data_IF_104578690680
#
_entry.id   IF_104578690680
#
_cell.length_a   1.000
_cell.length_b   1.000
_cell.length_c   1.000
_cell.angle_alpha   90.00
_cell.angle_beta   90.00
_cell.angle_gamma   90.00
#
_symmetry.space_group_name_H-M   'P 1'
#
loop_
_entity.id
_entity.type
_entity.pdbx_description
1 polymer ?
#
# COMPACT_ATOMS: atom_id res chain seq x y z
N UNK A 1 43.29 -35.92 11.90
CA UNK A 1 42.37 -34.55 12.78
C UNK A 1 41.09 -33.98 11.62
N UNK A 2 39.55 -34.03 13.00
CA UNK A 2 38.40 -34.57 12.42
C UNK A 2 37.86 -33.70 11.40
N UNK A 3 37.29 -33.61 10.82
CA UNK A 3 36.55 -32.74 9.56
C UNK A 3 35.73 -31.84 10.60
N UNK A 4 34.76 -32.12 11.82
CA UNK A 4 34.32 -31.38 12.86
C UNK A 4 34.77 -30.19 13.33
N UNK A 5 36.21 -30.64 13.46
CA UNK A 5 37.02 -29.21 14.21
C UNK A 5 37.61 -28.25 12.88
N UNK A 6 37.54 -28.59 11.64
CA UNK A 6 37.61 -27.28 10.53
C UNK A 6 36.10 -26.58 10.51
N UNK A 7 34.70 -27.63 9.88
CA UNK A 7 33.44 -26.78 10.33
C UNK A 7 33.22 -26.18 12.06
N UNK A 8 33.80 -26.39 12.58
CA UNK A 8 33.24 -25.61 14.39
C UNK A 8 34.41 -24.60 13.98
N UNK A 9 35.35 -24.36 13.79
CA UNK A 9 36.81 -23.33 13.47
C UNK A 9 36.33 -22.30 12.35
N UNK A 10 35.34 -23.16 10.99
CA UNK A 10 34.57 -21.88 9.89
C UNK A 10 33.42 -21.54 10.79
N UNK A 11 32.47 -22.15 11.32
CA UNK A 11 31.45 -21.60 12.01
C UNK A 11 31.55 -20.40 13.22
N UNK A 12 32.87 -21.01 14.07
CA UNK A 12 33.07 -20.01 14.80
C UNK A 12 33.77 -18.36 14.20
N UNK A 13 34.12 -18.78 12.73
CA UNK A 13 35.02 -17.87 11.96
C UNK A 13 34.28 -17.11 11.08
N UNK A 14 32.69 -17.93 10.67
CA UNK A 14 31.68 -16.80 10.35
C UNK A 14 30.72 -16.05 11.33
N UNK A 15 30.80 -16.65 12.28
CA UNK A 15 30.53 -15.94 13.68
C UNK A 15 30.91 -14.75 14.25
N UNK A 16 32.26 -14.96 14.16
CA UNK A 16 33.34 -13.67 14.82
C UNK A 16 32.79 -12.61 13.63
N UNK A 17 33.02 -12.56 11.83
CA UNK A 17 32.81 -11.96 11.01
C UNK A 17 31.58 -11.18 11.11
N UNK A 18 30.17 -12.26 11.15
CA UNK A 18 29.13 -11.78 11.43
C UNK A 18 28.95 -10.73 12.78
N UNK A 19 29.08 -10.91 13.79
CA UNK A 19 29.40 -10.27 15.10
C UNK A 19 30.15 -9.18 14.97
N UNK A 20 31.32 -9.03 14.39
CA UNK A 20 32.00 -7.78 14.29
C UNK A 20 31.55 -7.06 13.38
N UNK A 21 30.56 -7.49 12.13
CA UNK A 21 29.69 -6.58 11.60
C UNK A 21 28.25 -6.09 12.16
N UNK A 22 27.95 -6.76 12.99
CA UNK A 22 26.77 -6.58 14.01
C UNK A 22 26.98 -5.48 14.69
N UNK A 23 28.31 -5.62 15.83
CA UNK A 23 29.30 -4.74 16.20
C UNK A 23 29.30 -2.98 15.49
N UNK A 24 29.62 -3.52 14.55
CA UNK A 24 29.89 -2.24 13.58
C UNK A 24 28.64 -1.33 13.19
N UNK A 25 27.42 -2.29 13.22
CA UNK A 25 26.31 -1.37 12.91
C UNK A 25 25.34 -1.27 14.15
N UNK A 26 25.76 -1.82 15.44
CA UNK A 26 25.54 -1.26 16.91
C UNK A 26 25.98 -0.28 17.33
N UNK A 27 27.07 -0.22 16.97
CA UNK A 27 28.19 0.89 17.80
C UNK A 27 27.96 1.95 16.96
N UNK A 28 27.25 3.36 17.15
CA UNK A 28 27.28 4.17 16.21
C UNK A 28 28.66 4.75 15.60
N UNK A 29 29.07 5.05 14.87
CA UNK A 29 30.13 4.88 13.85
C UNK A 29 29.85 6.69 14.02
N UNK A 30 30.84 6.78 15.73
CA UNK A 30 31.09 8.09 16.00
C UNK A 30 32.67 7.74 15.38
N UNK A 31 32.85 8.68 14.10
CA UNK A 31 34.20 8.89 13.87
C UNK A 31 34.17 10.58 14.58
N UNK A 32 34.99 9.98 15.67
CA UNK A 32 35.82 11.49 16.32
C UNK A 32 35.97 12.33 15.10
N UNK A 33 35.63 13.27 14.44
CA UNK A 33 35.81 14.54 14.06
C UNK A 33 36.23 15.37 15.59
N UNK A 34 37.57 15.45 16.32
CA UNK A 34 37.71 16.58 16.98
C UNK A 34 36.94 17.84 16.39
N UNK A 35 35.95 18.55 17.24
CA UNK A 35 34.63 19.56 17.15
C UNK A 35 33.33 19.17 16.43
N UNK A 36 32.53 19.19 17.39
CA UNK A 36 31.04 19.16 16.47
C UNK A 36 29.88 18.89 17.27
N UNK A 37 29.17 19.91 18.75
CA UNK A 37 27.98 19.58 18.86
C UNK A 37 27.11 18.23 18.20
N UNK A 38 26.37 17.41 18.89
CA UNK A 38 25.26 16.60 17.97
C UNK A 38 24.22 18.07 17.90
N UNK A 39 23.78 17.95 16.84
CA UNK A 39 22.30 18.60 16.63
C UNK A 39 21.28 17.94 16.32
N UNK A 40 20.38 17.97 17.10
CA UNK A 40 19.07 16.80 16.89
C UNK A 40 18.42 17.78 15.58
N UNK A 41 19.02 18.27 14.86
CA UNK A 41 17.74 19.14 13.76
C UNK A 41 17.93 18.50 12.23
N UNK A 42 16.27 18.49 12.44
CA UNK A 42 15.51 18.12 10.78
C UNK A 42 16.31 19.17 10.12
N UNK A 43 16.70 18.79 8.83
CA UNK A 43 17.75 20.12 8.00
C UNK A 43 16.70 19.89 7.14
N UNK A 44 15.83 21.57 6.90
CA UNK A 44 15.09 22.12 6.61
C UNK A 44 16.09 22.71 5.75
N UNK A 45 15.71 21.46 4.66
CA UNK A 45 16.03 22.30 2.63
C UNK A 45 14.83 22.88 2.32
N UNK A 46 14.25 24.00 2.38
CA UNK A 46 13.63 25.26 2.26
C UNK A 46 14.01 25.42 0.74
N UNK A 47 13.61 24.82 -0.31
CA UNK A 47 13.55 25.18 -1.50
C UNK A 47 12.39 25.95 -1.75
N UNK A 48 12.01 26.82 -2.05
CA UNK A 48 10.87 27.74 -2.52
C UNK A 48 9.90 26.82 -3.61
N UNK A 49 9.39 25.96 -3.04
CA UNK A 49 7.95 25.34 -4.29
C UNK A 49 6.99 26.64 -4.27
N UNK A 50 7.30 27.52 -5.37
CA UNK A 50 5.73 28.42 -5.97
C UNK A 50 4.82 27.16 -6.35
N UNK A 51 4.49 27.02 -5.33
CA UNK A 51 2.96 25.90 -5.76
C UNK A 51 1.24 27.42 -6.07
N UNK A 52 1.41 27.30 -7.17
CA UNK A 52 -0.40 28.14 -7.27
C UNK A 52 -1.41 27.53 -6.97
N UNK A 53 -1.57 28.01 -5.75
CA UNK A 53 -2.38 27.68 -4.90
C UNK A 53 -3.58 28.96 -4.30
N UNK A 54 -4.43 29.09 -5.56
CA UNK A 54 -5.63 29.88 -5.63
C UNK A 54 -6.91 29.06 -5.57
N UNK A 55 -7.73 28.99 -4.41
CA UNK A 55 -9.04 28.70 -4.12
C UNK A 55 -9.25 26.95 -3.82
N UNK A 56 -8.72 26.25 -4.00
CA UNK A 56 -9.22 24.92 -3.44
C UNK A 56 -9.10 24.63 -1.96
N UNK A 57 -8.63 25.31 -1.35
CA UNK A 57 -8.78 24.94 0.36
C UNK A 57 -9.75 24.81 1.17
N UNK A 58 -10.76 26.18 1.15
CA UNK A 58 -11.69 26.38 1.94
C UNK A 58 -13.09 25.44 1.94
N UNK A 59 -13.45 24.40 0.87
CA UNK A 59 -14.74 24.01 0.75
C UNK A 59 -14.84 22.77 1.23
N UNK A 60 -13.58 21.86 1.04
CA UNK A 60 -13.01 20.37 1.22
C UNK A 60 -13.93 20.12 2.47
N UNK A 61 -13.23 20.95 3.67
CA UNK A 61 -13.69 20.46 4.99
C UNK A 61 -14.79 20.78 5.64
N UNK A 62 -15.34 21.75 5.33
CA UNK A 62 -17.00 22.41 5.19
C UNK A 62 -18.31 20.99 4.71
N UNK A 63 -18.53 21.07 3.43
CA UNK A 63 -18.87 19.58 2.86
C UNK A 63 -19.21 18.07 3.75
N UNK A 64 -17.61 17.90 3.93
CA UNK A 64 -18.16 16.32 4.71
C UNK A 64 -18.81 16.21 6.25
N UNK A 65 -18.33 17.05 7.19
CA UNK A 65 -18.52 17.43 8.50
C UNK A 65 -20.78 17.25 8.46
N UNK A 66 -21.28 17.01 7.69
CA UNK A 66 -22.42 17.12 7.85
C UNK A 66 -23.38 15.72 7.19
N UNK A 67 -22.63 15.21 6.61
CA UNK A 67 -23.64 14.27 5.64
C UNK A 67 -23.51 12.49 6.03
N UNK A 68 -24.52 12.73 7.16
CA UNK A 68 -24.95 11.08 7.70
C UNK A 68 -25.16 10.31 6.09
N UNK A 69 -23.87 9.72 5.98
CA UNK A 69 -23.69 9.01 4.12
C UNK A 69 -24.59 7.96 4.24
N UNK A 70 -25.90 7.87 3.12
CA UNK A 70 -26.92 7.39 3.04
C UNK A 70 -26.23 7.18 1.52
N UNK A 71 -25.71 5.34 1.29
CA UNK A 71 -25.35 4.88 -0.21
C UNK A 71 -25.63 5.38 -1.33
N UNK A 72 -26.95 4.91 -1.47
CA UNK A 72 -27.58 5.29 -2.69
C UNK A 72 -27.26 7.01 -3.39
N UNK A 73 -27.90 7.59 -2.31
CA UNK A 73 -27.78 8.87 -2.87
C UNK A 73 -26.15 9.25 -3.68
N UNK A 74 -25.26 8.81 -2.67
CA UNK A 74 -23.71 9.75 -2.78
C UNK A 74 -23.27 8.79 -4.71
N UNK A 75 -23.64 7.59 -4.61
CA UNK A 75 -23.28 6.92 -5.56
C UNK A 75 -23.80 7.45 -7.10
N UNK A 76 -25.28 7.85 -6.85
CA UNK A 76 -26.03 8.85 -7.83
C UNK A 76 -25.54 9.82 -8.10
N UNK A 77 -24.92 10.74 -7.25
CA UNK A 77 -23.84 11.62 -7.02
C UNK A 77 -22.72 11.47 -8.25
N UNK A 78 -21.77 10.60 -7.88
CA UNK A 78 -21.06 10.28 -8.46
C UNK A 78 -21.13 9.85 -9.73
N UNK A 79 -22.19 9.39 -9.99
CA UNK A 79 -22.88 9.32 -11.59
C UNK A 79 -23.17 10.42 -12.46
N UNK A 80 -24.31 11.36 -12.02
CA UNK A 80 -24.39 11.97 -12.30
C UNK A 80 -23.08 13.29 -12.61
N UNK A 81 -22.01 13.12 -12.16
CA UNK A 81 -20.83 13.94 -12.09
C UNK A 81 -20.17 13.41 -13.38
N UNK A 82 -20.49 12.36 -13.49
CA UNK A 82 -19.86 11.38 -14.84
C UNK A 82 -18.12 11.05 -14.40
N UNK A 83 -18.11 10.79 -12.24
CA UNK A 83 -17.47 10.31 -12.18
C UNK A 83 -17.06 8.50 -12.09
N UNK A 84 -18.11 8.48 -12.23
CA UNK A 84 -18.61 6.46 -12.28
C UNK A 84 -19.26 6.62 -13.69
N UNK A 85 -18.90 5.69 -14.60
CA UNK A 85 -19.51 5.68 -15.82
C UNK A 85 -20.83 4.49 -15.37
N UNK A 86 -21.65 5.08 -16.76
CA UNK A 86 -23.08 4.96 -16.47
C UNK A 86 -23.05 2.69 -17.06
N UNK A 87 -24.08 2.14 -16.00
CA UNK A 87 -23.76 0.62 -16.43
C UNK A 87 -23.73 0.12 -17.79
N UNK A 88 -24.94 1.43 -18.86
CA UNK A 88 -25.18 1.15 -19.91
C UNK A 88 -24.28 1.38 -20.91
N UNK A 89 -22.81 2.42 -20.87
CA UNK A 89 -21.89 2.55 -21.58
C UNK A 89 -21.19 1.49 -21.83
N UNK A 90 -20.82 0.36 -20.94
CA UNK A 90 -20.05 -0.47 -20.77
C UNK A 90 -20.85 -1.92 -21.76
N UNK A 91 -21.78 -1.80 -22.34
CA UNK A 91 -22.33 -2.97 -23.32
C UNK A 91 -23.38 -3.46 -22.32
N UNK A 92 -23.39 -3.38 -21.14
CA UNK A 92 -24.69 -4.11 -20.54
C UNK A 92 -25.98 -3.81 -20.42
N UNK A 93 -26.55 -4.73 -21.19
CA UNK A 93 -28.09 -4.29 -21.72
C UNK A 93 -28.82 -4.65 -20.25
N UNK A 94 -29.07 -3.87 -19.25
CA UNK A 94 -30.33 -3.70 -18.22
C UNK A 94 -30.72 -5.22 -17.97
N UNK A 95 -30.93 -6.09 -17.00
CA UNK A 95 -31.49 -6.84 -16.86
C UNK A 95 -31.98 -6.19 -15.20
N UNK A 96 -33.15 -5.68 -15.01
CA UNK A 96 -33.46 -5.02 -14.05
C UNK A 96 -33.01 -5.45 -12.67
N UNK A 97 -32.48 -4.07 -11.90
CA UNK A 97 -32.39 -4.83 -11.17
C UNK A 97 -32.61 -5.42 -9.89
N UNK A 98 -31.98 -6.74 -9.10
CA UNK A 98 -32.36 -7.75 -8.78
C UNK A 98 -32.85 -7.31 -7.43
N UNK A 99 -34.20 -7.43 -7.10
CA UNK A 99 -34.77 -6.75 -5.94
C UNK A 99 -34.01 -7.64 -5.00
N UNK A 100 -33.45 -7.27 -4.11
CA UNK A 100 -32.51 -7.34 -2.70
C UNK A 100 -33.11 -8.38 -2.19
N UNK A 101 -33.43 -9.62 -2.79
CA UNK A 101 -33.57 -11.17 -2.29
C UNK A 101 -31.86 -11.45 -2.09
N UNK A 102 -31.45 -12.07 -1.37
CA UNK A 102 -29.92 -13.46 -1.55
C UNK A 102 -30.84 -14.21 -2.61
N UNK A 103 -30.34 -14.30 -3.53
CA UNK A 103 -30.60 -15.98 -4.00
C UNK A 103 -28.75 -16.12 -4.56
N UNK A 104 -28.25 -17.10 -3.49
CA UNK A 104 -26.88 -17.79 -4.43
C UNK A 104 -26.17 -17.38 -4.02
N UNK A 105 -25.81 -17.19 -2.89
CA UNK A 105 -23.84 -17.12 -1.89
C UNK A 105 -23.66 -19.01 -2.26
N UNK A 106 -23.90 -19.40 -3.13
CA UNK A 106 -23.27 -20.67 -2.85
C UNK A 106 -22.67 -21.29 -4.51
N UNK A 107 -22.62 -20.53 -5.30
CA UNK A 107 -22.53 -20.28 -6.88
C UNK A 107 -21.26 -20.15 -7.04
N UNK A 108 -20.42 -18.91 -6.52
CA UNK A 108 -19.45 -18.32 -6.48
C UNK A 108 -18.24 -18.64 -5.79
N UNK A 109 -18.46 -19.91 -5.46
CA UNK A 109 -17.50 -20.61 -4.14
C UNK A 109 -16.53 -21.44 -5.02
N UNK A 110 -17.05 -21.25 -6.36
CA UNK A 110 -16.37 -22.77 -7.02
C UNK A 110 -14.51 -22.64 -7.24
N UNK A 111 -14.19 -21.55 -7.42
CA UNK A 111 -12.50 -21.83 -7.55
C UNK A 111 -12.03 -20.30 -7.29
N UNK A 112 -12.23 -19.86 -6.50
CA UNK A 112 -12.06 -18.11 -6.33
C UNK A 112 -10.18 -18.13 -6.25
N UNK A 113 -9.89 -19.25 -5.70
CA UNK A 113 -7.70 -18.85 -6.31
C UNK A 113 -7.84 -18.94 -7.66
N UNK A 114 -8.31 -19.83 -8.17
CA UNK A 114 -7.93 -19.63 -9.79
C UNK A 114 -8.71 -18.21 -10.42
N UNK A 115 -9.73 -17.79 -10.19
CA UNK A 115 -10.26 -16.45 -10.45
C UNK A 115 -9.52 -15.21 -10.20
N UNK A 116 -8.48 -15.29 -8.83
CA UNK A 116 -7.96 -14.57 -8.60
C UNK A 116 -6.31 -14.56 -9.69
N UNK A 117 -6.12 -15.69 -9.83
CA UNK A 117 -4.91 -16.12 -10.52
C UNK A 117 -4.80 -15.62 -12.14
N UNK A 118 -6.02 -16.01 -12.70
CA UNK A 118 -6.67 -15.69 -13.69
C UNK A 118 -6.67 -14.10 -14.15
N UNK A 119 -7.20 -13.38 -13.38
CA UNK A 119 -7.55 -11.75 -13.27
C UNK A 119 -6.40 -11.25 -12.98
N UNK A 120 -5.18 -11.29 -11.97
CA UNK A 120 -4.12 -11.17 -11.81
C UNK A 120 -2.79 -10.80 -13.20
N UNK A 121 -3.53 -12.21 -13.96
CA UNK A 121 -2.48 -12.58 -15.24
C UNK A 121 -3.00 -11.75 -16.56
N UNK A 122 -4.32 -11.74 -16.39
CA UNK A 122 -5.19 -11.21 -17.51
C UNK A 122 -4.86 -9.63 -17.89
N UNK A 123 -4.45 -8.83 -16.53
CA UNK A 123 -4.35 -7.63 -15.86
C UNK A 123 -4.60 -6.11 -16.88
N UNK A 124 -6.32 -7.07 -17.06
CA UNK A 124 -7.28 -6.14 -17.60
C UNK A 124 -7.44 -4.65 -17.47
N UNK A 125 -7.17 -3.64 -18.08
CA UNK A 125 -7.06 -2.19 -17.77
C UNK A 125 -8.66 -1.98 -18.11
N UNK A 126 -9.32 -1.01 -17.31
CA UNK A 126 -10.23 -0.58 -17.50
C UNK A 126 -10.10 1.31 -18.08
N UNK A 127 -10.45 2.07 -19.05
CA UNK A 127 -10.23 3.00 -19.33
C UNK A 127 -8.68 3.21 -20.49
N UNK A 128 -8.53 1.76 -20.61
CA UNK A 128 -7.47 1.58 -22.03
C UNK A 128 -7.61 2.97 -22.77
N UNK A 129 -7.95 4.09 -22.82
CA UNK A 129 -8.44 5.02 -23.85
C UNK A 129 -7.68 6.14 -23.05
N UNK A 130 -7.62 6.30 -22.40
CA UNK A 130 -6.61 7.50 -21.76
C UNK A 130 -5.26 7.22 -21.55
N UNK A 131 -4.67 5.72 -22.15
CA UNK A 131 -3.23 5.34 -22.17
C UNK A 131 -2.82 5.63 -23.59
N UNK A 132 -3.10 7.06 -24.14
CA UNK A 132 -2.02 7.48 -25.66
C UNK A 132 -0.88 7.71 -25.43
N UNK A 133 0.01 7.61 -23.98
CA UNK A 133 1.35 7.71 -23.93
C UNK A 133 1.79 6.73 -22.41
N UNK A 134 2.61 5.83 -21.89
CA UNK A 134 3.39 5.39 -21.31
C UNK A 134 2.80 6.26 -19.74
N UNK A 135 2.11 5.70 -18.53
CA UNK A 135 2.02 6.99 -17.32
C UNK A 135 2.90 7.28 -17.00
N UNK A 136 2.76 8.41 -16.72
CA UNK A 136 3.32 9.26 -15.82
C UNK A 136 4.07 9.50 -14.18
N UNK A 137 2.50 8.75 -13.77
CA UNK A 137 2.48 8.22 -12.66
C UNK A 137 1.97 6.87 -12.10
N UNK A 138 1.79 5.82 -11.22
CA UNK A 138 1.84 4.99 -10.70
C UNK A 138 1.19 5.11 -9.30
N UNK A 139 -0.41 5.28 -8.97
CA UNK A 139 -1.25 5.03 -7.52
C UNK A 139 -1.61 3.71 -6.83
N UNK A 140 -0.82 3.14 -6.03
CA UNK A 140 -1.32 1.79 -5.46
C UNK A 140 -1.86 1.33 -4.49
N UNK A 141 -2.89 1.84 -4.83
CA UNK A 141 -3.79 1.91 -3.74
C UNK A 141 -4.27 0.52 -2.99
N UNK A 142 -4.27 0.48 -1.42
CA UNK A 142 -4.58 -0.53 -0.98
C UNK A 142 -6.18 -0.78 -0.49
N UNK A 143 -6.94 -1.84 -0.77
CA UNK A 143 -8.31 -2.25 -0.47
C UNK A 143 -8.36 -3.17 0.89
N UNK A 144 -9.17 -2.96 1.12
CA UNK A 144 -10.34 -3.89 2.03
C UNK A 144 -11.58 -4.46 1.79
N UNK A 145 -12.64 -3.99 2.72
CA UNK A 145 -13.61 -3.76 2.68
C UNK A 145 -14.76 -2.21 3.31
N UNK A 146 -13.65 -1.35 3.09
CA UNK A 146 -14.40 -0.05 3.87
C UNK A 146 -15.09 0.63 2.77
N UNK A 147 -16.28 0.20 1.97
CA UNK A 147 -16.61 0.68 0.91
C UNK A 147 -16.82 2.16 0.99
N UNK A 148 -17.35 3.02 1.76
CA UNK A 148 -17.77 4.49 2.13
C UNK A 148 -16.20 5.27 1.92
N UNK A 149 -15.09 4.87 2.05
CA UNK A 149 -13.86 5.48 2.41
C UNK A 149 -13.61 5.15 0.97
N UNK A 150 -13.78 4.23 0.55
CA UNK A 150 -12.95 3.84 -1.07
C UNK A 150 -13.73 5.02 -1.74
N UNK A 151 -15.11 5.29 -1.73
CA UNK A 151 -15.71 6.12 -2.44
C UNK A 151 -15.17 7.96 -2.03
N UNK A 152 -14.95 8.00 -0.89
CA UNK A 152 -14.37 9.00 -1.10
C UNK A 152 -12.96 9.28 -1.47
N UNK A 153 -12.12 8.34 -1.63
CA UNK A 153 -11.18 8.78 -1.96
C UNK A 153 -11.22 8.63 -3.53
N UNK A 154 -12.35 7.71 -4.09
CA UNK A 154 -12.46 8.03 -5.79
C UNK A 154 -12.69 9.17 -6.01
N UNK A 155 -13.73 9.85 -4.94
CA UNK A 155 -14.52 10.94 -5.50
C UNK A 155 -12.73 11.91 -5.32
N UNK A 156 -11.78 11.79 -4.39
CA UNK A 156 -11.02 13.21 -3.83
C UNK A 156 -10.13 12.65 -5.24
N UNK A 157 -9.69 11.42 -5.41
CA UNK A 157 -8.92 11.01 -6.86
C UNK A 157 -9.90 11.96 -8.31
N UNK A 158 -10.40 11.42 -8.10
CA UNK A 158 -11.20 12.48 -9.51
C UNK A 158 -11.33 14.04 -9.85
N UNK A 159 -10.63 14.65 -8.99
CA UNK A 159 -10.51 16.02 -8.98
C UNK A 159 -9.17 16.44 -9.03
N UNK A 160 -8.12 15.36 -8.75
CA UNK A 160 -6.48 15.32 -9.68
C UNK A 160 -6.28 16.12 -10.39
N UNK A 161 -5.42 16.78 -10.59
CA UNK A 161 -5.03 18.07 -12.04
C UNK A 161 -3.87 16.87 -12.75
N UNK A 162 -4.38 16.42 -14.13
CA UNK A 162 -3.57 14.99 -14.43
C UNK A 162 -3.79 13.81 -14.25
N UNK A 163 -4.90 13.51 -13.71
CA UNK A 163 -4.93 12.15 -12.80
C UNK A 163 -5.47 10.86 -14.43
N UNK A 164 -5.94 11.79 -15.29
CA UNK A 164 -6.19 11.14 -16.56
C UNK A 164 -4.72 10.55 -17.45
N UNK A 165 -3.64 10.64 -16.76
CA UNK A 165 -2.15 10.26 -17.49
C UNK A 165 -1.66 9.49 -16.56
N UNK A 166 -1.90 8.98 -15.26
CA UNK A 166 -1.88 8.41 -14.42
C UNK A 166 -2.65 7.01 -14.34
N UNK A 167 -2.03 5.97 -13.90
CA UNK A 167 -2.47 4.05 -13.71
C UNK A 167 -2.79 4.27 -12.34
N UNK A 168 -4.11 4.01 -12.24
CA UNK A 168 -4.69 3.71 -11.06
C UNK A 168 -4.71 2.36 -10.91
N UNK A 169 -3.98 1.77 -9.56
CA UNK A 169 -3.70 0.07 -9.40
C UNK A 169 -4.35 -0.04 -8.14
N UNK A 170 -5.37 -0.45 -8.29
CA UNK A 170 -6.14 -1.03 -6.80
C UNK A 170 -6.04 -2.40 -6.87
N UNK A 171 -5.24 -2.50 -5.38
CA UNK A 171 -4.73 -3.80 -4.47
C UNK A 171 -5.86 -4.71 -3.75
N UNK A 172 -6.64 -5.71 -3.69
CA UNK A 172 -7.50 -6.05 -3.41
C UNK A 172 -7.07 -7.37 -2.65
N UNK A 173 -7.26 -7.57 -1.22
CA UNK A 173 -7.15 -8.63 -0.55
C UNK A 173 -8.63 -9.26 -0.19
N UNK A 174 -9.79 -9.05 -0.18
CA UNK A 174 -10.82 -9.07 -0.18
C UNK A 174 -11.71 -8.97 -1.53
N UNK A 175 -12.36 -10.29 -2.22
CA UNK A 175 -12.96 -10.51 -3.64
C UNK A 175 -14.24 -9.79 -2.77
N UNK A 176 -15.00 -8.63 -3.25
CA UNK A 176 -16.25 -8.18 -3.07
C UNK A 176 -16.83 -7.63 -4.24
N UNK A 177 -17.78 -8.48 -5.41
CA UNK A 177 -18.30 -7.45 -6.51
C UNK A 177 -18.47 -6.12 -6.55
N UNK A 178 -18.97 -5.54 -5.40
CA UNK A 178 -19.40 -4.31 -5.07
C UNK A 178 -18.47 -3.38 -5.09
N UNK A 179 -17.09 -3.93 -4.58
CA UNK A 179 -15.96 -2.63 -4.49
C UNK A 179 -14.99 -3.29 -5.97
N UNK A 180 -15.50 -4.66 -6.50
CA UNK A 180 -14.79 -4.59 -8.00
C UNK A 180 -15.37 -3.68 -9.40
N UNK A 181 -17.08 -3.67 -8.44
CA UNK A 181 -17.39 -3.15 -10.08
C UNK A 181 -17.55 -1.67 -9.80
N UNK A 182 -17.51 -1.41 -8.52
CA UNK A 182 -17.22 0.22 -7.96
C UNK A 182 -15.67 0.66 -8.78
N UNK A 183 -14.44 0.62 -8.48
CA UNK A 183 -13.74 0.19 -9.22
C UNK A 183 -13.36 -0.05 -10.44
N UNK A 184 -13.98 -0.60 -10.97
CA UNK A 184 -14.02 -1.39 -12.83
C UNK A 184 -14.96 0.19 -13.20
N UNK A 185 -16.11 0.84 -12.89
CA UNK A 185 -16.80 2.15 -13.64
C UNK A 185 -15.97 3.12 -13.14
N UNK A 186 -15.09 3.42 -12.75
CA UNK A 186 -14.14 4.56 -12.46
C UNK A 186 -14.09 5.77 -14.10
N UNK A 187 -14.39 6.42 -13.93
CA UNK A 187 -14.50 7.20 -15.91
C UNK A 187 -12.95 7.82 -15.80
N UNK A 188 -12.65 8.59 -15.13
CA UNK A 188 -11.65 9.70 -15.45
C UNK A 188 -10.27 9.10 -15.51
N UNK A 189 -9.67 7.95 -14.62
CA UNK A 189 -8.22 7.31 -15.55
C UNK A 189 -8.26 6.06 -15.75
N UNK A 190 -7.34 5.11 -16.26
CA UNK A 190 -7.15 4.32 -16.36
C UNK A 190 -6.49 3.54 -15.09
N UNK A 191 -6.94 2.34 -15.16
CA UNK A 191 -7.86 1.41 -13.73
C UNK A 191 -7.15 0.20 -14.12
N UNK A 192 -6.43 -0.62 -13.17
CA UNK A 192 -6.05 -1.78 -12.84
C UNK A 192 -6.40 -2.75 -11.59
N UNK A 193 -7.47 -3.62 -11.80
CA UNK A 193 -7.59 -4.19 -10.43
C UNK A 193 -6.43 -5.67 -10.09
N UNK A 194 -6.05 -5.56 -8.49
CA UNK A 194 -4.93 -6.79 -8.39
C UNK A 194 -5.74 -7.65 -7.76
N UNK A 195 -5.36 -9.34 -7.29
CA UNK A 195 -5.74 -9.36 -6.11
C UNK A 195 -4.93 -10.55 -5.38
N UNK A 196 -5.15 -9.69 -3.98
CA UNK A 196 -3.61 -10.64 -3.30
C UNK A 196 -4.11 -11.71 -3.07
N UNK A 197 -3.18 -12.68 -3.56
CA UNK A 197 -3.68 -14.40 -3.88
C UNK A 197 -3.70 -15.42 -2.97
N UNK A 198 -2.90 -14.77 -1.68
CA UNK A 198 -3.31 -15.59 -0.17
C UNK A 198 -3.57 -14.77 1.35
N UNK A 199 -4.68 -14.08 0.38
CA UNK A 199 -5.77 -13.96 1.53
C UNK A 199 -6.36 -15.21 2.34
N UNK A 200 -7.35 -14.59 3.38
CA UNK A 200 -7.62 -15.42 4.21
C UNK A 200 -8.94 -15.76 3.88
N UNK A 201 -9.65 -15.39 2.75
CA UNK A 201 -10.72 -15.51 2.32
C UNK A 201 -10.89 -16.41 1.13
N UNK A 202 -9.22 -16.64 0.55
CA UNK A 202 -9.15 -17.88 -0.72
C UNK A 202 -8.66 -18.65 0.66
N UNK A 203 -7.89 -18.63 1.66
CA UNK A 203 -7.19 -19.90 2.30
C UNK A 203 -7.96 -20.53 3.47
N UNK A 204 -8.97 -19.65 3.98
CA UNK A 204 -9.99 -20.11 4.53
C UNK A 204 -9.96 -21.52 5.67
N UNK A 205 -9.54 -21.28 6.53
CA UNK A 205 -9.10 -22.63 7.64
C UNK A 205 -7.39 -23.25 7.53
N UNK A 206 -7.02 -22.77 6.74
CA UNK A 206 -5.27 -23.01 6.62
C UNK A 206 -4.32 -21.70 6.44
N UNK A 207 -3.25 -21.88 6.98
CA UNK A 207 -2.20 -21.09 6.75
C UNK A 207 -1.93 -20.39 5.00
N UNK A 208 -2.06 -19.02 4.87
CA UNK A 208 -2.05 -18.01 5.85
C UNK A 208 -3.35 -17.63 6.22
N UNK A 209 -4.66 -17.82 6.25
CA UNK A 209 -5.52 -17.85 7.21
C UNK A 209 -5.52 -18.81 8.66
N UNK A 210 -6.16 -18.46 9.37
CA UNK A 210 -6.44 -19.01 10.69
C UNK A 210 -6.29 -20.34 10.43
N UNK A 211 -5.67 -21.25 11.48
CA UNK A 211 -5.60 -22.70 10.66
C UNK A 211 -6.52 -23.10 12.68
N UNK A 212 -7.03 -23.89 12.68
CA UNK A 212 -7.71 -24.23 13.95
C UNK A 212 -6.79 -25.43 14.89
N UNK A 213 -5.66 -25.42 14.31
CA UNK A 213 -4.58 -26.35 15.09
C UNK A 213 -3.56 -24.94 15.29
N UNK A 214 -4.00 -23.49 15.25
CA UNK A 214 -2.98 -22.55 15.06
C UNK A 214 -3.16 -22.30 16.69
N UNK A 215 -1.58 -22.10 17.73
CA UNK A 215 -1.88 -20.94 18.77
C UNK A 215 -3.05 -20.30 19.37
N UNK A 216 -3.45 -19.97 20.25
CA UNK A 216 -4.35 -18.85 20.50
C UNK A 216 -3.25 -17.72 20.89
N UNK A 217 -3.12 -16.49 20.42
CA UNK A 217 -2.84 -15.73 20.44
C UNK A 217 -2.13 -15.51 22.12
N UNK A 218 -2.64 -15.76 23.24
CA UNK A 218 -2.61 -15.52 24.39
C UNK A 218 -3.13 -17.08 24.79
N UNK A 219 -1.74 -18.01 24.92
CA UNK A 219 -1.82 -19.32 26.07
C UNK A 219 -1.51 -18.77 26.79
N UNK A 220 -2.66 -19.35 27.54
CA UNK A 220 -3.14 -19.29 29.11
C UNK A 220 -2.68 -20.86 30.07
N UNK A 221 -2.75 -22.04 29.15
CA UNK A 221 -2.19 -23.42 29.37
C UNK A 221 -1.09 -23.81 28.51
N UNK A 222 0.18 -23.89 29.02
CA UNK A 222 2.18 -24.34 28.10
C UNK A 222 1.38 -25.75 27.82
N UNK A 223 0.64 -26.53 28.61
CA UNK A 223 0.56 -27.87 27.99
C UNK A 223 0.01 -28.04 26.86
N UNK A 224 -0.54 -26.81 25.91
CA UNK A 224 -1.20 -27.31 24.83
C UNK A 224 0.10 -27.32 23.73
N UNK A 225 -0.66 -28.74 22.74
CA UNK A 225 0.17 -29.09 21.70
C UNK A 225 -0.38 -28.61 20.20
N UNK A 226 -0.14 -26.68 19.67
CA UNK A 226 -0.73 -26.45 18.86
C UNK A 226 0.70 -26.58 17.56
N UNK A 227 0.11 -25.93 16.49
CA UNK A 227 1.43 -25.50 15.38
C UNK A 227 2.58 -24.87 15.50
N UNK A 228 2.34 -23.62 16.08
CA UNK A 228 3.21 -22.49 15.90
C UNK A 228 3.59 -21.88 17.60
N UNK A 229 4.05 -23.19 18.41
CA UNK A 229 3.93 -23.15 19.79
C UNK A 229 5.69 -22.60 19.78
N UNK A 230 6.02 -22.76 19.27
CA UNK A 230 7.82 -22.98 19.30
C UNK A 230 7.90 -21.19 18.64
N UNK A 231 7.04 -20.57 18.03
CA UNK A 231 7.55 -19.53 17.11
C UNK A 231 6.59 -18.74 17.86
N UNK A 232 6.28 -17.99 19.03
CA UNK A 232 6.04 -16.53 19.33
C UNK A 232 6.56 -15.42 18.97
N UNK A 233 6.12 -14.22 18.95
CA UNK A 233 6.88 -13.09 18.72
C UNK A 233 7.35 -12.74 20.34
N UNK A 234 8.06 -11.28 20.21
CA UNK A 234 9.10 -10.92 20.91
C UNK A 234 8.34 -10.77 22.25
N UNK A 235 6.46 -10.61 22.04
CA UNK A 235 5.78 -10.47 23.32
C UNK A 235 5.37 -11.62 23.85
N UNK A 236 5.94 -12.76 23.37
CA UNK A 236 5.08 -13.94 23.82
C UNK A 236 4.09 -14.32 23.16
N UNK A 237 3.43 -13.41 22.27
CA UNK A 237 2.32 -13.45 21.86
C UNK A 237 1.98 -14.44 20.41
N UNK A 238 1.08 -15.01 20.23
CA UNK A 238 1.25 -15.73 18.84
C UNK A 238 0.05 -15.21 17.79
N UNK A 239 0.60 -15.59 16.26
CA UNK A 239 0.03 -15.13 14.74
C UNK A 239 -1.00 -14.99 15.13
N UNK A 240 -1.77 -13.73 14.97
CA UNK A 240 -3.41 -13.54 14.34
C UNK A 240 -3.27 -13.30 12.86
N UNK A 241 -4.39 -14.09 11.82
CA UNK A 241 -4.50 -13.80 11.01
C UNK A 241 -4.47 -12.55 9.84
N UNK A 242 -5.38 -12.06 10.24
CA UNK A 242 -5.97 -10.94 9.95
C UNK A 242 -4.65 -9.78 10.17
N UNK A 243 -4.41 -9.64 11.62
CA UNK A 243 -3.40 -8.55 11.59
C UNK A 243 -1.63 -8.81 10.80
N UNK A 244 -1.51 -10.21 10.10
CA UNK A 244 -0.58 -10.65 9.33
C UNK A 244 -1.03 -10.13 8.15
N UNK A 245 -2.12 -10.17 7.49
CA UNK A 245 -2.72 -9.99 6.19
C UNK A 245 -2.37 -8.72 5.86
N UNK A 246 -2.58 -7.55 6.37
CA UNK A 246 -1.84 -6.18 5.98
C UNK A 246 -0.98 -5.82 5.23
N UNK A 247 -0.21 -6.76 6.34
CA UNK A 247 1.27 -6.70 6.22
C UNK A 247 1.93 -7.56 5.06
N UNK A 248 1.25 -8.23 4.73
CA UNK A 248 1.97 -9.11 3.46
C UNK A 248 1.34 -9.00 2.14
N UNK A 249 0.02 -8.24 2.49
CA UNK A 249 -0.92 -7.95 1.27
C UNK A 249 0.11 -6.40 0.46
N UNK A 250 0.65 -5.41 1.83
CA UNK A 250 1.59 -4.75 1.37
C UNK A 250 2.70 -4.79 1.08
N UNK A 251 3.29 -5.51 0.98
CA UNK A 251 4.71 -6.30 0.65
C UNK A 251 4.44 -6.66 -0.67
N UNK A 252 3.80 -7.74 -0.86
CA UNK A 252 3.15 -8.31 -2.16
C UNK A 252 2.88 -7.36 -3.31
N UNK A 253 1.97 -6.63 -2.70
CA UNK A 253 1.26 -5.28 -4.01
C UNK A 253 2.14 -4.14 -4.52
N UNK A 254 3.12 -3.82 -3.51
CA UNK A 254 4.46 -3.53 -3.61
C UNK A 254 5.42 -3.92 -4.86
N UNK A 255 5.62 -5.12 -4.65
CA UNK A 255 6.50 -5.76 -5.78
C UNK A 255 5.93 -6.07 -7.29
N UNK A 256 4.21 -6.63 -6.68
CA UNK A 256 3.30 -7.00 -7.86
C UNK A 256 3.36 -5.79 -9.01
N UNK A 257 3.17 -4.58 -7.86
CA UNK A 257 3.07 -3.39 -8.95
C UNK A 257 3.99 -3.04 -9.58
N UNK A 258 5.25 -3.15 -9.39
CA UNK A 258 7.04 -2.40 -9.45
C UNK A 258 7.75 -3.61 -10.31
N UNK A 259 7.26 -5.00 -10.26
CA UNK A 259 8.04 -6.26 -11.02
C UNK A 259 6.92 -6.68 -12.03
N UNK A 260 6.06 -6.87 -11.69
CA UNK A 260 4.94 -8.06 -12.62
C UNK A 260 3.84 -7.59 -13.24
N UNK A 261 3.57 -6.22 -13.34
CA UNK A 261 2.42 -5.57 -14.32
C UNK A 261 3.87 -5.19 -15.28
N UNK A 262 2.82 -5.64 -16.69
CA UNK A 262 3.62 -5.42 -18.19
C UNK A 262 3.81 -4.46 -18.82
N UNK A 263 2.48 -3.53 -18.28
CA UNK A 263 2.37 -2.23 -18.86
C UNK A 263 3.65 -1.25 -18.27
N UNK A 264 4.03 -1.46 -16.63
CA UNK A 264 5.08 -0.36 -16.33
C UNK A 264 6.47 -1.43 -16.46
N UNK A 265 6.39 -2.25 -17.34
CA UNK A 265 7.78 -3.07 -17.94
C UNK A 265 9.50 -1.99 -17.72
N UNK A 266 9.00 -0.53 -17.99
CA UNK A 266 9.68 0.28 -18.81
C UNK A 266 9.88 1.64 -17.85
N UNK A 267 8.55 1.21 -17.02
CA UNK A 267 8.49 2.69 -16.33
C UNK A 267 9.38 2.62 -14.81
N UNK A 268 10.31 4.04 -15.00
CA UNK A 268 11.24 4.55 -13.97
C UNK A 268 10.92 5.53 -13.05
N UNK A 269 9.38 6.04 -12.96
CA UNK A 269 9.10 6.99 -12.31
C UNK A 269 8.42 6.61 -10.94
N UNK A 270 7.78 7.33 -10.29
CA UNK A 270 7.39 6.90 -8.78
C UNK A 270 5.93 6.22 -8.79
N UNK A 271 5.66 5.41 -7.43
CA UNK A 271 4.92 4.51 -7.27
C UNK A 271 4.25 5.10 -6.23
N UNK A 272 3.48 5.73 -6.20
CA UNK A 272 2.67 6.42 -4.74
C UNK A 272 1.56 5.43 -4.08
N UNK A 273 2.01 5.03 -3.18
CA UNK A 273 1.14 4.12 -2.10
C UNK A 273 -0.13 4.68 -1.63
N UNK A 274 -1.11 4.67 -1.75
CA UNK A 274 -2.99 4.76 -0.83
C UNK A 274 -3.43 3.81 -0.62
N UNK A 275 -4.32 3.95 0.62
CA UNK A 275 -5.08 3.28 1.22
C UNK A 275 -6.24 4.12 1.40
N UNK A 276 -7.45 2.76 0.87
CA UNK A 276 -8.75 3.03 0.69
C UNK A 276 -9.22 4.08 1.85
N UNK A 277 -8.84 4.74 2.86
CA UNK A 277 -9.60 5.64 3.92
C UNK A 277 -8.29 6.82 3.53
N UNK A 278 -7.46 6.75 2.59
CA UNK A 278 -6.62 8.47 1.99
C UNK A 278 -7.99 9.63 1.90
N UNK A 279 -7.74 10.01 1.73
CA UNK A 279 -8.34 11.60 1.12
C UNK A 279 -6.86 12.35 -0.01
N UNK A 280 -7.04 12.66 -0.71
CA UNK A 280 -6.11 13.11 -2.06
C UNK A 280 -6.48 14.48 -2.02
N UNK A 281 -5.20 15.39 -1.83
CA UNK A 281 -5.69 17.08 -2.35
C UNK A 281 -5.30 16.82 -4.32
N UNK A 282 -6.28 17.85 -4.62
CA UNK A 282 -6.20 17.88 -5.83
C UNK A 282 -4.85 18.42 -6.33
N UNK A 283 -3.75 19.25 -6.18
CA UNK A 283 -2.36 19.36 -6.58
C UNK A 283 -1.31 18.45 -6.27
N UNK A 284 -2.08 16.95 -5.97
CA UNK A 284 -0.66 15.66 -5.09
C UNK A 284 -0.03 15.45 -5.89
N UNK A 285 0.00 15.40 -7.58
CA UNK A 285 0.67 14.75 -8.41
C UNK A 285 1.63 15.97 -9.35
N UNK A 286 1.19 17.16 -8.98
CA UNK A 286 1.93 18.40 -8.79
C UNK A 286 2.96 18.52 -7.86
N UNK A 287 2.35 18.34 -6.60
CA UNK A 287 3.36 18.47 -5.65
C UNK A 287 4.69 17.44 -5.33
N UNK A 288 4.09 16.70 -6.21
CA UNK A 288 5.17 14.80 -6.00
C UNK A 288 6.30 15.31 -6.95
N UNK A 289 5.50 16.14 -8.03
CA UNK A 289 6.43 15.98 -9.64
C UNK A 289 7.41 17.11 -9.19
N UNK A 290 6.89 17.95 -8.57
CA UNK A 290 7.99 19.11 -7.91
C UNK A 290 8.66 18.68 -6.97
N UNK A 291 9.13 17.88 -6.10
CA UNK A 291 9.92 17.15 -4.88
C UNK A 291 10.76 16.20 -5.93
N UNK A 292 10.25 15.38 -6.67
CA UNK A 292 11.32 14.88 -7.21
C UNK A 292 12.42 16.02 -8.18
N UNK A 293 11.68 16.73 -8.85
CA UNK A 293 12.49 17.67 -9.30
C UNK A 293 13.46 18.56 -8.62
N UNK A 294 13.28 18.34 -7.61
CA UNK A 294 14.00 19.01 -6.05
C UNK A 294 15.63 17.94 -6.06
N UNK A 295 16.03 16.78 -6.63
CA UNK A 295 16.98 16.18 -7.27
C UNK A 295 17.29 15.69 -5.58
N UNK A 296 17.07 15.32 -4.65
CA UNK A 296 17.21 15.15 -3.25
C UNK A 296 18.12 13.75 -3.22
N UNK A 297 18.79 13.81 -1.93
CA UNK A 297 19.15 12.51 -1.43
C UNK A 297 18.07 11.46 -1.30
N UNK A 298 17.13 12.04 -0.86
CA UNK A 298 15.48 11.02 -0.26
C UNK A 298 14.85 9.97 -1.09
N UNK A 299 15.15 8.21 -0.32
CA UNK A 299 14.59 7.63 -1.07
C UNK A 299 13.28 7.45 -1.18
N UNK A 300 12.68 7.92 -0.08
CA UNK A 300 11.20 8.05 0.02
C UNK A 300 10.47 9.52 0.08
N UNK A 301 9.86 10.00 -1.05
CA UNK A 301 8.72 11.14 -0.60
C UNK A 301 7.44 10.66 0.23
N UNK A 302 6.96 11.51 1.17
CA UNK A 302 5.88 11.31 1.85
C UNK A 302 4.67 12.75 1.83
N UNK A 303 4.20 12.63 1.10
CA UNK A 303 2.84 13.71 0.44
C UNK A 303 2.02 14.00 2.03
N UNK A 304 2.02 13.12 2.94
CA UNK A 304 1.20 13.52 4.09
C UNK A 304 1.77 13.09 5.34
N UNK A 305 1.66 13.11 6.30
CA UNK A 305 2.35 13.37 7.91
C UNK A 305 0.61 13.85 9.27
N UNK A 306 0.88 12.43 9.93
CA UNK A 306 -0.11 13.01 11.22
C UNK A 306 0.07 14.02 12.06
N UNK A 307 1.45 14.70 11.97
CA UNK A 307 1.92 15.92 12.45
C UNK A 307 1.21 17.04 11.56
N UNK A 308 0.09 17.76 12.23
CA UNK A 308 -0.31 18.57 11.48
C UNK A 308 1.00 20.10 11.41
N UNK A 309 1.09 20.26 10.11
CA UNK A 309 2.20 21.32 9.90
C UNK A 309 1.93 22.87 10.45
N UNK A 310 2.79 23.74 10.55
CA UNK A 310 2.29 25.19 10.70
C UNK A 310 2.11 25.38 9.11
N UNK A 311 0.54 25.83 8.95
CA UNK A 311 0.27 26.01 7.86
C UNK A 311 0.49 27.17 6.84
N UNK A 312 1.11 27.87 7.84
CA UNK A 312 2.04 29.45 7.12
C UNK A 312 2.85 29.28 6.00
N UNK A 313 3.47 28.07 6.04
CA UNK A 313 4.15 27.58 4.76
C UNK A 313 4.32 26.45 3.96
N UNK A 314 3.21 27.15 3.20
CA UNK A 314 2.93 25.89 2.01
C UNK A 314 3.70 25.26 0.59
N UNK A 315 4.96 26.26 1.18
CA UNK A 315 5.80 25.84 -0.01
C UNK A 315 6.96 25.29 0.26
N UNK A 316 7.03 24.42 1.58
CA UNK A 316 8.26 24.12 2.12
C UNK A 316 7.82 22.27 2.15
N UNK A 317 8.96 21.89 1.98
CA UNK A 317 9.30 20.50 2.35
C UNK A 317 10.41 20.21 2.92
N UNK A 318 9.81 18.80 4.13
CA UNK A 318 11.31 18.58 4.77
C UNK A 318 12.19 17.63 4.54
N UNK A 319 13.46 17.29 4.83
CA UNK A 319 14.27 16.18 4.46
C UNK A 319 14.64 15.32 5.87
N UNK A 320 13.88 14.61 6.31
CA UNK A 320 13.77 14.21 7.61
C UNK A 320 14.35 12.38 7.19
N UNK A 321 14.31 11.87 8.65
CA UNK A 321 14.45 10.58 8.57
C UNK A 321 13.01 9.81 8.92
N UNK A 322 12.67 8.87 8.46
CA UNK A 322 11.77 8.24 7.95
C UNK A 322 11.22 7.52 9.19
N UNK A 323 9.81 7.52 9.98
CA UNK A 323 9.14 7.47 10.72
C UNK A 323 8.08 6.92 10.39
N UNK A 324 7.85 5.43 10.89
CA UNK A 324 6.23 4.97 10.40
C UNK A 324 5.43 5.49 10.92
N UNK A 325 5.22 5.76 12.27
CA UNK A 325 4.24 6.75 12.76
C UNK A 325 3.98 8.04 12.60
N UNK A 326 4.67 8.51 11.18
CA UNK A 326 4.59 9.42 10.91
C UNK A 326 4.42 10.13 9.18
N UNK A 327 5.32 9.06 8.66
CA UNK A 327 5.18 9.46 7.33
C UNK A 327 4.77 8.36 6.78
N UNK A 328 3.63 7.30 6.80
CA UNK A 328 3.11 6.22 6.18
C UNK A 328 2.02 6.95 4.88
N UNK A 329 1.59 7.66 5.32
CA UNK A 329 0.73 8.72 4.17
C UNK A 329 0.67 8.78 2.91
N UNK A 330 0.75 8.09 2.15
CA UNK A 330 1.37 9.21 0.74
C UNK A 330 2.30 8.88 0.36
N UNK A 331 3.39 7.56 0.59
CA UNK A 331 4.56 7.47 0.14
C UNK A 331 4.73 6.77 -0.85
N UNK A 332 5.45 7.47 -1.63
CA UNK A 332 6.45 7.94 -3.39
C UNK A 332 7.67 6.94 -2.99
N UNK A 333 8.06 5.70 -3.73
CA UNK A 333 8.99 5.24 -3.98
C UNK A 333 9.28 4.80 -5.48
N UNK A 334 10.36 5.06 -6.07
CA UNK A 334 10.58 4.70 -7.20
C UNK A 334 11.75 3.26 -7.36
N UNK A 335 11.84 2.16 -8.27
CA UNK A 335 12.13 0.85 -8.30
C UNK A 335 13.41 0.44 -7.89
N UNK A 336 14.47 1.92 -7.70
CA UNK A 336 16.07 1.55 -6.74
C UNK A 336 15.53 1.48 -5.47
N UNK A 337 14.50 1.89 -5.14
CA UNK A 337 13.83 2.31 -3.82
C UNK A 337 13.58 0.75 -3.16
N UNK A 338 12.56 0.72 -4.17
CA UNK A 338 11.71 -0.96 -4.37
C UNK A 338 12.75 -1.91 -4.22
N UNK A 339 13.69 -1.87 -4.88
CA UNK A 339 14.82 -2.87 -4.70
C UNK A 339 15.72 -2.89 -3.86
N UNK A 340 15.76 -2.28 -2.97
CA UNK A 340 16.94 -2.19 -1.97
C UNK A 340 15.73 -2.98 -0.93
N UNK A 341 14.12 -2.43 -0.83
CA UNK A 341 13.46 -3.00 -0.04
C UNK A 341 13.45 -4.79 0.16
N UNK A 342 13.11 -4.65 -1.78
CA UNK A 342 13.51 -6.23 -1.79
C UNK A 342 14.61 -7.41 -1.40
N UNK A 343 15.54 -6.69 -1.33
CA UNK A 343 17.18 -7.11 -1.00
C UNK A 343 17.01 -7.32 0.43
N UNK A 344 16.00 -6.92 1.36
CA UNK A 344 15.71 -6.97 2.34
C UNK A 344 14.27 -7.97 2.68
N UNK A 345 14.01 -8.76 1.96
CA UNK A 345 12.93 -9.32 2.34
C UNK A 345 13.12 -10.42 2.81
N UNK A 346 14.26 -11.05 3.32
CA UNK A 346 14.36 -12.39 4.39
C UNK A 346 13.70 -11.61 5.52
N UNK A 347 14.57 -10.40 5.77
CA UNK A 347 14.31 -9.60 6.77
C UNK A 347 12.77 -9.22 7.34
N UNK A 348 12.21 -8.70 6.25
CA UNK A 348 10.56 -8.32 5.63
C UNK A 348 10.41 -9.78 6.42
N UNK A 349 9.98 -10.42 5.86
CA UNK A 349 9.53 -11.78 5.98
C UNK A 349 9.60 -12.37 7.43
N UNK A 350 11.24 -12.38 8.09
CA UNK A 350 11.64 -12.35 9.41
C UNK A 350 10.54 -11.87 10.54
N UNK A 351 10.58 -10.62 10.43
CA UNK A 351 9.96 -9.57 11.33
C UNK A 351 8.45 -10.21 11.27
N UNK A 352 7.48 -10.84 10.34
CA UNK A 352 6.46 -11.15 9.71
C UNK A 352 5.93 -12.50 10.31
N UNK A 353 6.91 -13.42 10.25
CA UNK A 353 6.94 -14.96 10.45
C UNK A 353 8.27 -15.03 10.75
N UNK A 354 8.07 -15.46 12.16
CA UNK A 354 8.84 -16.66 12.57
C UNK A 354 8.06 -18.18 12.18
N UNK A 355 8.44 -18.69 11.29
CA UNK A 355 7.24 -19.83 11.09
C UNK A 355 8.22 -21.03 11.59
#
# INVERSE_FOLDING_TARGET
MKLRTLLSRLLLLVIAVCLTNIILYLWPVNRRTSNGLFSNTDQTISKNLIVDVENTWYELIRSWRRQKIRTNEHLQNLLDKGILKSPEENGFREEPLPSFRAPLQKEIRSDLKGNVRKINQAQKIFGESFLRVPPKFVLVIQVHERFENLIALIDSLSRVHGIEDTLLVFSHDVFLDEINSLVANIGFAPVLQIFYPYSIQIYNSSFPAQDPRDCPRTLTNTSSNCLNKDWPDFASHYREANVSQTKNHWFWKLLFASEKLTILRDFDGYFLLLEEDHLVLDDILHVLQKAIDLGTSADIISLGSYTQPDFTDHQKVYLTKWRSSRHNMGMAMNRKTIGRIRSCSQWNAFFSTRL
#
